data_IF_629787810035
#
_entry.id   IF_629787810035
#
_cell.length_a   1.000
_cell.length_b   1.000
_cell.length_c   1.000
_cell.angle_alpha   90.00
_cell.angle_beta   90.00
_cell.angle_gamma   90.00
#
_symmetry.space_group_name_H-M   'P 1'
#
loop_
_entity.id
_entity.type
_entity.pdbx_description
1 polymer ?
#
# COMPACT_ATOMS: atom_id res chain seq x y z
N UNK A 1 29.99 19.38 0.38
CA UNK A 1 30.43 18.00 -0.64
C UNK A 1 30.04 17.11 -0.93
N UNK A 2 29.65 17.42 -2.54
CA UNK A 2 29.23 16.05 -3.51
C UNK A 2 29.88 15.00 -3.64
N UNK A 3 29.70 13.82 -3.59
CA UNK A 3 30.36 12.70 -3.88
C UNK A 3 29.60 11.31 -4.64
N UNK A 4 29.24 10.88 -5.14
CA UNK A 4 28.75 9.54 -5.56
C UNK A 4 27.28 10.11 -6.68
N UNK A 5 27.89 10.48 -7.98
CA UNK A 5 27.25 10.20 -9.33
C UNK A 5 26.98 8.73 -9.35
N UNK A 6 26.19 7.95 -9.09
CA UNK A 6 25.42 6.84 -10.07
C UNK A 6 24.79 7.60 -11.15
N UNK A 7 25.34 7.51 -12.55
CA UNK A 7 24.30 7.91 -13.29
C UNK A 7 22.98 7.12 -13.35
N UNK A 8 22.06 8.04 -13.38
CA UNK A 8 20.82 7.16 -13.61
C UNK A 8 21.17 5.93 -14.94
N UNK A 9 21.36 4.90 -14.94
CA UNK A 9 20.71 3.93 -15.66
C UNK A 9 19.10 4.63 -15.69
N UNK A 10 18.71 5.00 -16.95
CA UNK A 10 17.53 5.10 -17.82
C UNK A 10 17.13 3.22 -17.52
N UNK A 11 16.21 3.64 -16.40
CA UNK A 11 15.39 2.49 -16.16
C UNK A 11 14.48 2.04 -17.64
N UNK A 12 15.40 1.30 -18.19
CA UNK A 12 14.63 0.54 -19.19
C UNK A 12 13.29 -0.08 -19.03
N UNK A 13 11.95 0.80 -18.72
CA UNK A 13 10.78 0.43 -19.11
C UNK A 13 10.56 -0.65 -19.63
N UNK A 14 11.08 -2.16 -19.55
CA UNK A 14 10.43 -3.23 -19.98
C UNK A 14 9.17 -2.89 -20.98
N UNK A 15 9.32 -2.14 -22.28
CA UNK A 15 8.15 -2.50 -22.85
C UNK A 15 7.18 -3.01 -23.71
N UNK A 16 6.58 -3.64 -22.67
CA UNK A 16 5.80 -4.57 -22.99
C UNK A 16 4.36 -3.89 -23.73
N UNK A 17 4.16 -4.45 -24.65
CA UNK A 17 2.93 -4.12 -25.32
C UNK A 17 1.87 -3.94 -24.28
N UNK A 18 1.04 -2.72 -23.87
CA UNK A 18 -0.33 -3.00 -22.87
C UNK A 18 -1.44 -3.52 -24.13
N UNK A 19 -2.22 -4.76 -23.56
CA UNK A 19 -3.14 -4.96 -24.37
C UNK A 19 -4.21 -3.77 -24.27
N UNK A 20 -4.99 -3.70 -25.85
CA UNK A 20 -5.98 -3.16 -26.07
C UNK A 20 -7.23 -4.07 -25.77
N UNK A 21 -8.02 -3.88 -24.55
CA UNK A 21 -9.25 -4.37 -24.62
C UNK A 21 -10.57 -3.05 -25.52
N UNK A 22 -11.61 -4.08 -25.98
CA UNK A 22 -12.41 -3.37 -26.58
C UNK A 22 -13.44 -2.93 -25.66
N UNK A 23 -14.79 -1.45 -25.72
CA UNK A 23 -15.17 -1.00 -24.45
C UNK A 23 -16.52 -2.06 -24.47
N UNK A 24 -16.97 -3.27 -25.53
CA UNK A 24 -17.52 -4.12 -25.22
C UNK A 24 -17.47 -5.33 -24.87
N UNK A 25 -15.86 -5.89 -24.72
CA UNK A 25 -15.62 -7.00 -24.66
C UNK A 25 -15.89 -7.56 -22.90
N UNK A 26 -16.17 -8.28 -22.45
CA UNK A 26 -16.63 -8.96 -21.26
C UNK A 26 -15.30 -9.07 -20.48
N UNK A 27 -16.01 -9.33 -19.15
CA UNK A 27 -15.06 -9.06 -17.76
C UNK A 27 -14.13 -10.37 -17.78
N UNK A 28 -14.11 -11.40 -18.46
CA UNK A 28 -13.08 -11.93 -18.75
C UNK A 28 -11.41 -11.80 -19.53
N UNK A 29 -11.43 -10.79 -20.98
CA UNK A 29 -10.91 -10.14 -21.46
C UNK A 29 -9.68 -9.32 -20.55
N UNK A 30 -10.55 -8.78 -19.66
CA UNK A 30 -9.82 -7.75 -18.59
C UNK A 30 -9.25 -8.86 -17.96
N UNK A 31 -9.65 -9.49 -16.80
CA UNK A 31 -8.52 -10.44 -16.38
C UNK A 31 -7.76 -11.20 -17.14
N UNK A 32 -7.31 -12.07 -18.48
CA UNK A 32 -6.56 -12.26 -18.96
C UNK A 32 -5.40 -11.29 -19.50
N UNK A 33 -6.00 -9.81 -19.43
CA UNK A 33 -4.90 -8.69 -19.81
C UNK A 33 -4.53 -8.35 -18.88
N UNK A 34 -5.06 -8.87 -17.28
CA UNK A 34 -3.79 -8.52 -15.85
C UNK A 34 -3.16 -9.57 -15.40
N UNK A 35 -3.51 -10.50 -16.06
CA UNK A 35 -2.70 -11.85 -15.99
C UNK A 35 -1.65 -11.56 -16.52
N UNK A 36 -1.86 -11.14 -17.87
CA UNK A 36 -0.19 -11.29 -18.85
C UNK A 36 0.04 -9.74 -18.05
N UNK A 37 -0.63 -8.11 -17.74
CA UNK A 37 0.60 -7.38 -16.88
C UNK A 37 1.51 -8.02 -15.74
N UNK A 38 0.55 -8.89 -15.25
CA UNK A 38 0.91 -9.59 -13.93
C UNK A 38 2.63 -10.23 -14.43
N UNK A 39 2.25 -11.42 -15.30
CA UNK A 39 3.37 -12.32 -15.28
C UNK A 39 4.51 -10.91 -16.10
N UNK A 40 4.27 -10.33 -16.77
CA UNK A 40 5.41 -8.92 -16.55
C UNK A 40 5.85 -7.80 -15.89
N UNK A 41 5.28 -7.91 -14.54
CA UNK A 41 5.91 -7.61 -13.31
C UNK A 41 4.87 -6.26 -12.85
N UNK A 42 4.09 -6.13 -13.70
CA UNK A 42 3.35 -4.52 -13.69
C UNK A 42 1.89 -5.14 -13.12
N UNK A 43 1.79 -4.91 -11.81
CA UNK A 43 0.73 -5.14 -10.89
C UNK A 43 -0.21 -4.07 -11.10
N UNK A 44 0.48 -2.88 -11.12
CA UNK A 44 -0.52 -1.77 -11.04
C UNK A 44 -1.04 -1.76 -12.09
N UNK A 45 -0.87 -1.65 -13.60
CA UNK A 45 -1.67 -2.26 -15.15
C UNK A 45 -2.50 -3.31 -14.65
N UNK A 46 -2.20 -4.50 -14.19
CA UNK A 46 -2.82 -5.59 -13.60
C UNK A 46 -4.05 -5.23 -12.83
N UNK A 47 -3.30 -4.41 -11.56
CA UNK A 47 -5.20 -3.46 -10.89
C UNK A 47 -5.89 -3.17 -11.75
N UNK A 48 -5.17 -2.33 -12.71
CA UNK A 48 -6.41 -1.70 -13.70
C UNK A 48 -7.12 -2.68 -14.55
N UNK A 49 -6.99 -3.07 -15.08
CA UNK A 49 -7.36 -4.49 -15.65
C UNK A 49 -8.43 -4.57 -14.59
N UNK A 50 -7.88 -5.51 -13.75
CA UNK A 50 -8.72 -6.11 -12.66
C UNK A 50 -9.66 -5.59 -12.20
N UNK A 51 -9.78 -4.13 -11.90
CA UNK A 51 -11.17 -2.90 -11.90
C UNK A 51 -11.52 -2.76 -13.11
N UNK A 52 -11.62 -3.16 -14.08
CA UNK A 52 -11.97 -2.66 -15.02
C UNK A 52 -12.89 -3.81 -15.62
N UNK A 53 -12.71 -5.03 -15.04
CA UNK A 53 -13.23 -6.14 -15.32
C UNK A 53 -14.30 -6.16 -14.33
N UNK A 54 -13.97 -6.25 -13.11
CA UNK A 54 -15.09 -5.81 -11.97
C UNK A 54 -16.43 -4.67 -11.97
N UNK A 55 -15.92 -4.11 -13.27
CA UNK A 55 -17.07 -2.85 -13.46
C UNK A 55 -17.66 -3.70 -14.76
N UNK A 56 -17.51 -4.16 -15.77
CA UNK A 56 -17.91 -5.29 -16.67
C UNK A 56 -18.43 -6.01 -15.95
N UNK A 57 -18.51 -6.79 -14.86
CA UNK A 57 -19.20 -8.11 -14.59
C UNK A 57 -20.30 -7.44 -13.99
N UNK A 58 -21.94 -8.23 -14.65
CA UNK A 58 -23.04 -8.25 -14.30
C UNK A 58 -23.80 -9.02 -13.34
N UNK A 59 -22.79 -9.28 -12.13
CA UNK A 59 -23.48 -9.56 -11.26
C UNK A 59 -23.95 -11.15 -11.08
N UNK A 60 -23.78 -11.81 -12.19
CA UNK A 60 -24.35 -13.20 -12.37
C UNK A 60 -23.47 -14.29 -12.18
N UNK A 61 -22.25 -14.18 -13.49
CA UNK A 61 -21.33 -14.90 -13.31
C UNK A 61 -20.62 -15.68 -12.15
N UNK A 62 -20.75 -16.80 -11.92
CA UNK A 62 -20.07 -17.61 -10.31
C UNK A 62 -18.62 -17.98 -11.15
N UNK A 63 -18.23 -17.44 -12.60
CA UNK A 63 -16.75 -17.72 -13.17
C UNK A 63 -15.90 -16.39 -12.62
N UNK A 64 -16.60 -15.12 -12.55
CA UNK A 64 -15.96 -14.11 -12.23
C UNK A 64 -15.66 -13.89 -11.01
N UNK A 65 -16.76 -14.73 -9.84
CA UNK A 65 -16.46 -14.56 -8.32
C UNK A 65 -15.28 -15.29 -8.11
N UNK A 66 -14.80 -16.60 -8.95
CA UNK A 66 -13.65 -17.45 -8.73
C UNK A 66 -12.56 -16.90 -8.94
N UNK A 67 -12.84 -15.91 -10.31
CA UNK A 67 -11.22 -15.07 -10.93
C UNK A 67 -11.02 -14.25 -9.98
N UNK A 68 -12.33 -13.70 -9.40
CA UNK A 68 -11.86 -12.90 -8.55
C UNK A 68 -11.22 -13.04 -7.42
N UNK A 69 -11.36 -14.41 -6.50
CA UNK A 69 -11.15 -14.90 -5.46
C UNK A 69 -9.47 -15.49 -5.50
N UNK A 70 -9.07 -15.55 -6.46
CA UNK A 70 -7.51 -16.15 -7.47
C UNK A 70 -6.75 -14.77 -7.39
N UNK A 71 -7.20 -13.62 -7.16
CA UNK A 71 -6.66 -12.18 -7.35
C UNK A 71 -5.48 -12.63 -6.05
N UNK A 72 -5.93 -12.15 -5.07
CA UNK A 72 -4.73 -11.78 -4.18
C UNK A 72 -3.84 -12.88 -3.80
N UNK A 73 -4.05 -14.20 -4.32
CA UNK A 73 -2.98 -15.76 -4.02
C UNK A 73 -2.10 -15.40 -5.47
N UNK A 74 -2.42 -14.81 -6.98
CA UNK A 74 -1.51 -14.64 -8.09
C UNK A 74 -0.93 -13.35 -7.75
N UNK A 75 -1.45 -12.29 -6.67
CA UNK A 75 -0.53 -10.60 -6.84
C UNK A 75 0.56 -11.07 -5.49
N UNK A 76 -0.04 -12.14 -4.31
CA UNK A 76 1.09 -11.94 -3.53
C UNK A 76 2.01 -12.78 -3.63
N UNK A 77 1.80 -14.45 -4.51
CA UNK A 77 2.84 -14.42 -5.19
C UNK A 77 3.74 -13.80 -6.16
N UNK A 78 3.61 -13.31 -7.12
CA UNK A 78 4.28 -12.23 -7.82
C UNK A 78 4.89 -11.03 -6.70
N UNK A 79 3.87 -10.73 -5.49
CA UNK A 79 5.31 -10.16 -4.83
C UNK A 79 6.24 -10.49 -3.98
N UNK A 80 6.06 -11.76 -3.87
CA UNK A 80 7.05 -12.97 -2.79
C UNK A 80 8.25 -12.95 -4.17
N UNK A 81 8.17 -12.97 -5.56
CA UNK A 81 8.91 -13.59 -6.11
C UNK A 81 9.87 -12.54 -6.21
N UNK A 82 9.32 -10.97 -6.43
CA UNK A 82 10.09 -9.72 -6.40
C UNK A 82 10.96 -9.30 -5.38
N UNK A 83 10.38 -10.18 -4.04
CA UNK A 83 11.68 -9.76 -2.85
C UNK A 83 13.10 -10.32 -3.41
N UNK A 84 13.43 -11.14 -3.86
CA UNK A 84 14.59 -11.47 -4.71
C UNK A 84 15.57 -10.11 -5.11
N UNK A 85 15.17 -10.01 -6.12
CA UNK A 85 15.53 -8.64 -6.59
C UNK A 85 15.62 -7.05 -5.52
N UNK A 86 14.93 -7.34 -4.91
CA UNK A 86 15.20 -6.39 -3.34
C UNK A 86 13.98 -4.71 -3.86
N UNK A 87 13.26 -5.59 -4.52
CA UNK A 87 12.29 -4.55 -5.05
C UNK A 87 11.15 -4.59 -4.07
N UNK A 88 10.37 -3.41 -3.45
CA UNK A 88 9.12 -3.31 -3.27
C UNK A 88 7.77 -3.06 -4.48
N UNK A 89 6.85 -3.97 -4.29
CA UNK A 89 6.23 -4.00 -5.45
C UNK A 89 4.73 -3.05 -4.86
N UNK A 90 4.48 -2.32 -6.11
CA UNK A 90 2.82 -1.24 -5.62
C UNK A 90 1.97 -2.03 -5.96
N UNK A 91 1.47 -2.57 -4.22
CA UNK A 91 0.71 -3.67 -3.73
C UNK A 91 -0.43 -2.26 -3.42
N UNK A 92 -0.31 -1.23 -2.92
CA UNK A 92 -1.00 -0.25 -2.69
C UNK A 92 -2.60 0.09 -4.01
N UNK A 93 -2.11 -0.70 -4.95
CA UNK A 93 -2.91 -0.43 -6.24
C UNK A 93 -4.38 -1.89 -6.10
N UNK A 94 -3.86 -2.47 -5.22
CA UNK A 94 -5.04 -3.44 -5.22
C UNK A 94 -5.85 -2.97 -4.24
N UNK A 95 -6.12 -2.14 -3.52
CA UNK A 95 -6.90 -1.65 -3.08
C UNK A 95 -7.84 -0.94 -3.68
N UNK A 96 -7.55 -0.78 -4.62
CA UNK A 96 -8.51 -0.47 -5.91
C UNK A 96 -9.81 -1.33 -6.19
N UNK A 97 -9.22 -2.33 -6.71
CA UNK A 97 -10.08 -3.83 -7.02
C UNK A 97 -11.00 -3.94 -5.88
N UNK A 98 -10.55 -4.39 -4.82
CA UNK A 98 -11.55 -4.12 -3.74
C UNK A 98 -12.22 -3.19 -3.27
N UNK A 99 -12.12 -2.01 -3.55
CA UNK A 99 -13.01 -0.97 -3.70
C UNK A 99 -13.81 -1.02 -4.73
N UNK A 100 -13.46 -0.74 -5.69
CA UNK A 100 -14.57 -1.34 -7.07
C UNK A 100 -15.40 -2.34 -6.86
N UNK A 101 -14.76 -3.36 -6.47
CA UNK A 101 -16.17 -4.59 -6.02
C UNK A 101 -16.63 -4.28 -5.19
N UNK A 102 -16.45 -3.45 -4.03
CA UNK A 102 -18.02 -2.89 -2.79
C UNK A 102 -18.33 -1.48 -3.60
N UNK A 103 -18.01 -0.86 -4.30
CA UNK A 103 -18.53 -0.02 -4.62
C UNK A 103 -19.88 -0.43 -5.76
N UNK A 104 -19.22 -1.28 -7.10
CA UNK A 104 -19.86 -1.69 -7.99
C UNK A 104 -20.91 -3.03 -7.87
N UNK A 105 -20.93 -3.85 -6.64
CA UNK A 105 -21.20 -4.78 -6.05
C UNK A 105 -21.96 -5.34 -5.00
N UNK A 106 -22.42 -4.16 -4.50
CA UNK A 106 -22.87 -3.90 -3.24
C UNK A 106 -23.26 -5.47 -2.79
N UNK A 107 -22.93 -6.26 -1.16
CA UNK A 107 -23.42 -7.43 -1.24
C UNK A 107 -23.14 -8.66 -1.92
N UNK A 108 -22.15 -8.83 -2.38
CA UNK A 108 -21.23 -9.76 -3.00
C UNK A 108 -19.89 -10.37 -2.20
N UNK A 109 -20.51 -11.13 -1.13
CA UNK A 109 -19.32 -12.12 -0.50
C UNK A 109 -18.45 -12.27 -1.70
N UNK A 110 -17.12 -11.48 -1.85
CA UNK A 110 -16.14 -11.98 -2.75
C UNK A 110 -14.94 -12.20 -2.19
N UNK A 111 -14.64 -11.79 -1.05
CA UNK A 111 -13.44 -11.73 -0.12
C UNK A 111 -12.83 -10.14 -0.49
N UNK A 112 -11.63 -10.21 1.14
CA UNK A 112 -10.77 -9.45 1.09
C UNK A 112 -9.46 -9.65 0.16
N UNK A 113 -9.51 -8.42 -0.83
CA UNK A 113 -8.41 -8.94 -1.96
C UNK A 113 -7.12 -8.35 -1.05
N UNK A 114 -6.94 -7.48 -0.80
CA UNK A 114 -5.82 -6.61 0.30
C UNK A 114 -5.73 -7.55 1.84
N UNK A 115 -6.56 -7.90 2.32
CA UNK A 115 -6.50 -8.85 3.87
C UNK A 115 -6.22 -10.20 3.37
N UNK A 116 -6.36 -11.16 2.14
CA UNK A 116 -6.01 -12.02 1.91
C UNK A 116 -4.65 -11.85 1.71
N UNK A 117 -4.25 -11.41 0.58
CA UNK A 117 -2.67 -10.59 -0.01
C UNK A 117 -1.77 -10.46 1.40
N UNK A 118 -2.05 -9.51 2.52
CA UNK A 118 -1.82 -9.07 3.46
C UNK A 118 -1.46 -10.53 4.33
N UNK A 119 -2.35 -11.49 4.53
CA UNK A 119 -2.09 -12.60 5.45
C UNK A 119 -0.86 -13.55 4.30
N UNK A 120 -1.10 -13.43 3.07
CA UNK A 120 -0.03 -14.19 2.25
C UNK A 120 1.49 -14.28 2.34
N UNK A 121 1.51 -12.57 2.63
CA UNK A 121 2.99 -11.95 2.23
C UNK A 121 3.12 -11.78 3.96
N UNK A 122 2.69 -12.34 4.76
CA UNK A 122 3.01 -11.37 6.33
C UNK A 122 3.59 -12.94 6.65
N UNK A 123 2.68 -14.33 6.23
CA UNK A 123 3.12 -15.88 6.17
C UNK A 123 4.72 -15.76 5.93
N UNK A 124 4.96 -15.53 4.94
CA UNK A 124 6.34 -15.57 4.51
C UNK A 124 7.63 -14.58 5.21
N UNK A 125 7.22 -13.94 6.10
CA UNK A 125 8.34 -12.91 6.90
C UNK A 125 9.44 -13.80 8.38
N UNK A 126 8.40 -14.58 8.37
CA UNK A 126 9.33 -15.64 9.77
C UNK A 126 10.05 -16.57 8.59
N UNK A 127 9.74 -17.00 7.69
CA UNK A 127 10.53 -17.66 6.57
C UNK A 127 11.70 -17.39 5.92
N UNK A 128 11.81 -15.90 5.80
CA UNK A 128 13.04 -15.22 4.67
C UNK A 128 13.91 -15.58 5.17
N UNK A 129 14.95 -15.64 4.57
CA UNK A 129 16.42 -16.25 5.25
C UNK A 129 17.96 -14.75 4.83
N UNK A 130 17.65 -13.99 4.93
CA UNK A 130 17.98 -12.27 5.00
C UNK A 130 17.05 -11.18 5.62
N UNK A 131 17.51 -10.65 6.63
CA UNK A 131 17.29 -9.26 7.15
C UNK A 131 16.87 -8.66 5.90
N UNK A 132 17.06 -8.14 4.39
CA UNK A 132 16.37 -7.41 3.91
C UNK A 132 15.19 -7.78 3.00
N UNK A 133 15.21 -9.35 2.77
CA UNK A 133 13.97 -9.59 2.68
C UNK A 133 13.08 -9.71 3.68
N UNK A 134 13.55 -9.69 4.73
CA UNK A 134 12.17 -9.97 6.02
C UNK A 134 11.52 -8.05 5.96
N UNK A 135 12.24 -6.66 5.39
CA UNK A 135 11.98 -6.23 5.23
C UNK A 135 11.05 -5.54 4.13
N UNK A 136 11.65 -6.08 3.07
CA UNK A 136 10.34 -5.75 1.69
C UNK A 136 9.36 -6.76 2.27
N UNK A 137 9.20 -7.91 2.51
CA UNK A 137 7.82 -8.24 2.87
C UNK A 137 7.42 -7.53 4.02
N UNK A 138 7.72 -7.16 4.96
CA UNK A 138 7.08 -6.23 5.77
C UNK A 138 6.74 -4.85 5.33
N UNK A 139 7.18 -4.29 4.29
CA UNK A 139 7.44 -2.90 3.72
C UNK A 139 5.98 -3.02 2.87
N UNK A 140 5.75 -4.34 2.01
CA UNK A 140 4.64 -4.76 1.29
C UNK A 140 3.59 -5.07 1.81
N UNK A 141 3.46 -5.23 3.23
CA UNK A 141 2.40 -5.57 3.71
C UNK A 141 2.14 -4.14 4.23
N UNK A 142 2.92 -3.13 4.96
CA UNK A 142 2.58 -1.75 5.13
C UNK A 142 2.11 -1.40 4.16
N UNK A 143 2.71 -1.01 2.84
CA UNK A 143 1.99 -0.03 1.84
C UNK A 143 0.78 -0.87 1.15
N UNK A 144 0.34 -2.29 1.63
CA UNK A 144 -0.78 -2.78 1.04
C UNK A 144 -1.96 -2.48 1.94
N UNK A 145 -2.15 -2.07 3.26
CA UNK A 145 -2.63 -1.71 4.04
C UNK A 145 -2.65 -0.30 4.37
N UNK A 146 -1.72 0.59 4.22
CA UNK A 146 -2.04 2.31 3.21
C UNK A 146 -2.51 2.18 2.44
N UNK A 147 -2.70 1.29 1.23
CA UNK A 147 -3.33 1.46 -0.04
C UNK A 147 -5.56 1.30 0.49
N UNK A 148 -5.67 0.53 1.30
CA UNK A 148 -6.62 -0.82 2.40
C UNK A 148 -7.14 0.64 3.10
N UNK A 149 -6.48 1.36 3.96
CA UNK A 149 -7.26 2.29 5.06
C UNK A 149 -7.00 3.69 4.28
N UNK A 150 -6.22 4.25 3.04
CA UNK A 150 -6.45 5.25 2.09
C UNK A 150 -7.99 5.32 1.21
N UNK A 151 -8.71 4.07 1.28
CA UNK A 151 -9.80 4.08 0.72
C UNK A 151 -11.29 3.55 1.38
N UNK A 152 -10.71 3.35 2.89
CA UNK A 152 -11.73 2.93 3.97
C UNK A 152 -12.44 3.62 3.97
N UNK A 153 -14.05 3.42 4.21
CA UNK A 153 -15.05 4.33 4.28
C UNK A 153 -14.90 4.41 5.36
N UNK A 154 -15.01 3.63 6.51
CA UNK A 154 -14.84 3.44 7.56
C UNK A 154 -13.49 3.49 8.23
N UNK A 155 -13.60 5.01 9.43
CA UNK A 155 -12.54 5.28 10.17
C UNK A 155 -11.79 3.94 10.78
N UNK A 156 -12.85 3.74 11.60
CA UNK A 156 -13.24 2.24 12.69
C UNK A 156 -11.83 0.95 12.10
N UNK A 157 -11.75 1.04 10.61
CA UNK A 157 -11.17 0.22 10.14
C UNK A 157 -9.54 0.83 10.47
N UNK A 158 -9.52 1.96 10.55
CA UNK A 158 -8.31 2.53 10.25
C UNK A 158 -7.24 1.94 11.46
N UNK A 159 -7.56 1.74 12.66
CA UNK A 159 -6.56 1.45 14.13
C UNK A 159 -6.61 -0.29 13.88
N UNK A 160 -7.68 -1.02 12.95
CA UNK A 160 -7.43 -2.18 13.47
C UNK A 160 -6.46 -2.69 11.95
N UNK A 161 -6.27 -2.34 10.93
CA UNK A 161 -5.37 -2.29 9.99
C UNK A 161 -3.62 -2.03 10.54
N UNK A 162 -3.96 -0.84 11.06
CA UNK A 162 -2.45 -0.34 11.35
C UNK A 162 -2.02 -1.55 12.75
N UNK A 163 -3.05 -1.83 13.59
CA UNK A 163 -2.68 -3.52 14.64
C UNK A 163 -2.02 -4.20 13.91
N UNK A 164 -2.40 -4.60 12.70
CA UNK A 164 -1.75 -5.79 11.51
C UNK A 164 -0.50 -5.59 11.28
N UNK A 165 -0.24 -4.29 10.90
CA UNK A 165 1.03 -3.71 10.74
C UNK A 165 2.08 -3.91 11.97
N UNK A 166 1.64 -3.29 12.76
CA UNK A 166 2.52 -3.21 14.30
C UNK A 166 2.50 -4.32 14.68
N UNK A 167 1.67 -5.55 14.84
CA UNK A 167 1.94 -6.80 14.95
C UNK A 167 3.31 -7.71 13.98
N UNK A 168 2.42 -7.45 13.18
CA UNK A 168 3.95 -8.03 11.86
C UNK A 168 5.29 -7.54 12.28
N UNK A 169 5.22 -6.01 12.37
CA UNK A 169 6.39 -5.45 12.96
C UNK A 169 7.44 -5.86 14.19
N UNK A 170 6.46 -6.52 14.79
CA UNK A 170 7.10 -7.38 15.85
C UNK A 170 7.77 -8.08 15.06
N UNK A 171 7.04 -8.97 14.55
CA UNK A 171 7.28 -10.32 13.83
C UNK A 171 8.57 -9.90 12.81
N UNK A 172 9.03 -9.10 12.29
CA UNK A 172 10.12 -9.09 11.55
C UNK A 172 11.06 -8.64 12.61
N UNK A 173 10.79 -7.99 13.25
CA UNK A 173 11.63 -7.55 14.34
C UNK A 173 12.71 -8.49 15.07
N UNK A 174 11.96 -9.34 15.46
CA UNK A 174 12.16 -10.87 16.20
C UNK A 174 12.99 -11.63 15.23
N UNK A 175 12.46 -11.56 13.91
CA UNK A 175 12.95 -12.56 12.85
C UNK A 175 14.35 -12.20 12.58
N UNK A 176 13.97 -10.81 12.26
CA UNK A 176 15.99 -9.93 11.91
C UNK A 176 16.56 -10.64 13.15
N UNK A 177 16.58 -10.11 14.26
CA UNK A 177 17.12 -10.41 15.59
C UNK A 177 17.65 -11.62 15.77
N UNK A 178 16.74 -12.72 15.43
CA UNK A 178 17.18 -14.07 15.28
C UNK A 178 18.22 -14.79 14.34
N UNK A 179 18.11 -13.84 13.11
CA UNK A 179 18.91 -14.17 12.05
C UNK A 179 20.85 -13.94 12.31
N UNK A 180 21.60 -14.74 11.39
CA UNK A 180 23.14 -14.49 11.50
C UNK A 180 23.20 -13.31 10.26
N UNK A 181 23.95 -12.35 11.02
CA UNK A 181 24.43 -11.22 9.95
C UNK A 181 25.00 -11.69 8.47
N UNK A 182 24.44 -10.91 7.54
CA UNK A 182 24.35 -10.78 6.16
C UNK A 182 25.88 -10.64 5.71
N UNK A 183 26.31 -11.78 5.67
CA UNK A 183 27.94 -11.71 4.43
C UNK A 183 28.16 -11.15 3.39
N UNK A 184 26.77 -11.00 2.66
CA UNK A 184 26.53 -10.45 1.18
C UNK A 184 27.30 -8.90 1.54
N UNK A 185 27.96 -8.39 0.94
CA UNK A 185 28.71 -7.02 0.64
C UNK A 185 27.67 -5.70 0.12
N UNK A 186 26.07 -6.39 -0.51
CA UNK A 186 25.20 -5.17 -0.89
C UNK A 186 23.92 -5.34 -0.33
N UNK A 187 23.45 -6.48 0.99
CA UNK A 187 22.61 -6.15 1.45
C UNK A 187 22.38 -5.36 2.68
N UNK A 188 21.59 -5.38 3.29
CA UNK A 188 20.67 -4.38 4.16
C UNK A 188 21.73 -4.78 5.74
N UNK A 189 22.18 -4.29 6.88
CA UNK A 189 23.17 -4.96 7.67
C UNK A 189 21.69 -5.26 8.83
N UNK A 190 21.68 -6.07 9.80
CA UNK A 190 20.75 -6.23 10.25
C UNK A 190 20.13 -5.05 11.22
N UNK A 191 21.21 -3.87 11.68
CA UNK A 191 20.81 -2.87 12.24
C UNK A 191 19.97 -2.41 11.64
N UNK A 192 20.67 -1.92 10.35
CA UNK A 192 19.19 -1.05 9.54
C UNK A 192 18.34 -1.65 8.82
N UNK A 193 18.24 -3.18 8.54
CA UNK A 193 16.75 -3.68 8.88
C UNK A 193 15.85 -3.29 9.79
N UNK A 194 16.63 -4.15 11.06
CA UNK A 194 15.70 -3.28 12.45
C UNK A 194 15.46 -1.83 12.35
N UNK A 195 15.96 -1.21 12.14
CA UNK A 195 16.09 0.17 11.97
C UNK A 195 14.46 0.54 10.75
N UNK A 196 14.58 0.10 9.64
CA UNK A 196 13.46 0.04 8.99
C UNK A 196 12.11 -0.27 9.42
N UNK A 197 12.14 -1.38 10.05
CA UNK A 197 11.08 -2.17 10.70
C UNK A 197 10.60 -1.44 11.59
N UNK A 198 11.26 -0.47 12.63
CA UNK A 198 11.14 0.22 13.51
C UNK A 198 10.54 1.61 13.07
N UNK A 199 10.67 2.00 12.04
CA UNK A 199 9.77 3.01 11.68
C UNK A 199 8.75 3.08 10.99
N UNK A 200 8.41 2.19 9.93
CA UNK A 200 7.03 1.78 9.67
C UNK A 200 6.16 1.40 11.17
N UNK A 201 6.80 0.67 11.43
CA UNK A 201 5.58 0.08 13.15
C UNK A 201 5.84 1.11 13.87
N UNK A 202 6.56 2.54 13.93
CA UNK A 202 6.35 4.09 14.70
C UNK A 202 5.54 4.92 14.18
N UNK A 203 5.13 4.87 12.63
CA UNK A 203 4.32 5.51 11.75
C UNK A 203 2.53 5.22 12.15
N UNK A 204 2.61 3.52 11.68
CA UNK A 204 1.37 3.17 12.28
C UNK A 204 0.75 3.09 13.58
N UNK A 205 1.58 2.95 14.65
CA UNK A 205 1.87 3.27 15.83
C UNK A 205 0.75 4.68 16.02
N UNK A 206 1.84 5.71 15.16
CA UNK A 206 0.94 7.24 15.66
C UNK A 206 -0.45 7.17 14.77
N UNK A 207 -0.30 6.80 13.79
CA UNK A 207 -1.91 6.59 12.71
C UNK A 207 -3.00 6.14 14.13
N UNK A 208 -2.71 4.79 14.51
CA UNK A 208 -3.28 4.28 15.41
C UNK A 208 -3.97 5.03 15.97
N UNK A 209 -3.10 5.98 16.72
CA UNK A 209 -3.51 6.84 18.02
C UNK A 209 -4.42 7.80 17.76
N UNK A 210 -4.02 8.17 16.64
CA UNK A 210 -5.02 9.51 15.89
C UNK A 210 -5.88 9.20 15.60
N UNK A 211 -6.06 8.32 15.02
CA UNK A 211 -7.48 7.28 14.58
C UNK A 211 -8.37 7.07 15.59
N UNK A 212 -8.29 6.21 16.59
CA UNK A 212 -8.26 6.00 18.07
C UNK A 212 -8.81 7.41 18.68
N UNK A 213 -7.91 8.27 18.97
CA UNK A 213 -8.47 9.24 19.57
C UNK A 213 -9.58 10.71 18.71
N UNK A 214 -9.34 10.47 17.56
CA UNK A 214 -10.45 11.21 16.93
C UNK A 214 -11.78 10.00 16.95
N UNK A 215 -11.90 8.91 16.58
CA UNK A 215 -13.12 7.86 17.07
C UNK A 215 -13.41 8.20 18.56
N UNK A 216 -12.98 8.60 19.37
CA UNK A 216 -13.27 8.52 21.22
C UNK A 216 -13.42 9.75 20.93
N UNK A 217 -13.69 10.67 20.68
CA UNK A 217 -13.81 12.32 20.46
C UNK A 217 -14.97 12.49 20.19
N UNK A 218 -15.53 11.77 19.03
CA UNK A 218 -16.84 12.03 18.06
C UNK A 218 -18.18 10.93 18.87
N UNK A 219 -19.39 11.59 18.26
CA UNK A 219 -20.60 10.65 19.22
C UNK A 219 -20.48 9.77 18.18
N UNK A 220 -21.57 8.51 18.40
CA UNK A 220 -21.74 7.47 17.21
C UNK A 220 -22.35 8.00 16.05
N UNK A 221 -23.73 9.04 16.28
CA UNK A 221 -24.27 9.48 15.45
C UNK A 221 -23.23 10.00 14.27
N UNK A 222 -22.14 10.89 14.77
CA UNK A 222 -21.04 11.80 13.95
C UNK A 222 -20.28 10.44 13.19
N UNK A 223 -19.59 9.59 13.69
CA UNK A 223 -18.85 8.44 13.18
C UNK A 223 -19.62 7.86 11.99
N UNK A 224 -21.33 7.38 12.54
CA UNK A 224 -22.15 7.45 11.17
C UNK A 224 -22.51 7.64 9.79
N UNK A 225 -22.27 9.42 10.21
CA UNK A 225 -22.65 10.57 9.46
C UNK A 225 -21.34 10.13 8.41
N UNK A 226 -20.16 10.31 9.31
CA UNK A 226 -19.12 10.11 8.18
C UNK A 226 -18.79 9.15 7.76
N UNK A 227 -18.91 7.60 7.66
CA UNK A 227 -19.08 6.60 7.12
C UNK A 227 -19.78 6.96 6.03
N UNK A 228 -21.15 7.00 6.41
CA UNK A 228 -22.28 7.33 5.24
C UNK A 228 -21.84 8.21 3.93
N UNK A 229 -20.88 8.93 4.50
CA UNK A 229 -20.44 9.89 3.33
C UNK A 229 -19.94 9.55 3.18
N UNK A 230 -18.52 8.73 2.81
CA UNK A 230 -17.35 8.03 2.49
C UNK A 230 -18.12 6.75 1.74
N UNK A 231 -18.60 5.92 2.21
CA UNK A 231 -19.37 5.18 1.19
C UNK A 231 -19.58 5.69 0.33
N UNK A 232 -20.56 6.81 -0.21
CA UNK A 232 -21.16 7.28 -1.29
C UNK A 232 -19.67 8.01 -2.15
N UNK A 233 -18.59 8.76 -1.30
CA UNK A 233 -17.82 9.44 -1.77
C UNK A 233 -16.30 8.93 -1.75
N UNK A 234 -16.16 7.73 -1.52
CA UNK A 234 -14.96 6.92 -2.09
C UNK A 234 -13.90 7.88 -3.00
N UNK A 235 -12.99 7.77 -2.45
CA UNK A 235 -11.52 8.67 -3.22
C UNK A 235 -10.52 8.28 -2.15
N UNK A 236 -9.19 8.23 -2.94
CA UNK A 236 -7.73 8.03 -2.54
C UNK A 236 -6.91 9.18 -1.72
N UNK A 237 -7.46 8.22 -0.39
CA UNK A 237 -6.53 9.52 0.72
C UNK A 237 -5.24 9.32 0.83
N UNK A 238 -4.51 7.76 -0.01
CA UNK A 238 -3.11 7.33 0.67
C UNK A 238 -2.35 8.05 0.43
N UNK A 239 -1.78 9.55 -0.53
CA UNK A 239 -1.31 10.37 -0.61
C UNK A 239 -0.88 10.94 0.70
N UNK A 240 -1.66 11.12 1.84
CA UNK A 240 -1.45 11.48 3.04
C UNK A 240 -0.67 10.89 3.51
N UNK A 241 -1.04 9.88 3.80
CA UNK A 241 -0.08 8.92 4.27
C UNK A 241 1.12 8.37 3.76
N UNK A 242 1.05 8.62 2.65
CA UNK A 242 2.43 8.55 1.53
C UNK A 242 3.14 9.71 2.37
N UNK A 243 2.87 10.95 2.08
CA UNK A 243 3.60 11.99 2.77
C UNK A 243 3.92 11.69 4.14
N UNK A 244 3.42 11.19 5.35
CA UNK A 244 3.64 11.32 5.96
C UNK A 244 4.62 9.99 6.57
N UNK A 245 5.04 8.83 5.95
CA UNK A 245 5.65 8.02 5.86
C UNK A 245 7.37 8.59 5.24
N UNK A 246 7.18 9.21 4.21
CA UNK A 246 8.33 9.86 3.86
C UNK A 246 8.62 10.75 4.72
N UNK A 247 7.70 11.59 5.70
CA UNK A 247 8.60 12.75 6.47
C UNK A 247 9.08 12.03 8.02
N UNK A 248 8.57 10.89 7.96
CA UNK A 248 8.89 9.75 9.03
C UNK A 248 10.12 8.97 8.99
N UNK A 249 10.59 8.77 7.34
CA UNK A 249 11.99 8.52 6.84
C UNK A 249 13.24 9.34 6.96
N UNK A 250 12.15 10.97 6.51
CA UNK A 250 13.49 11.59 7.04
C UNK A 250 14.14 12.07 8.20
N UNK A 251 12.78 12.20 8.93
CA UNK A 251 13.11 12.26 10.50
C UNK A 251 14.29 10.86 11.00
N UNK A 252 13.89 9.63 10.82
CA UNK A 252 14.84 8.79 11.08
C UNK A 252 16.34 9.13 10.51
N UNK A 253 16.51 10.11 8.95
CA UNK A 253 17.80 10.29 8.46
C UNK A 253 18.27 12.12 8.78
N UNK A 254 17.48 12.34 9.56
CA UNK A 254 17.86 14.03 9.91
C UNK A 254 18.64 14.24 11.14
N UNK A 255 19.45 15.44 10.83
CA UNK A 255 19.85 16.25 11.97
C UNK A 255 19.04 16.22 13.34
N UNK A 256 19.58 16.40 14.63
CA UNK A 256 18.31 17.02 15.99
C UNK A 256 17.26 17.79 15.37
N UNK A 257 18.02 19.11 14.62
CA UNK A 257 17.63 20.10 14.52
C UNK A 257 16.10 19.99 13.29
N UNK A 258 16.41 19.53 12.47
CA UNK A 258 15.47 19.05 10.82
C UNK A 258 14.68 17.77 11.45
N UNK A 259 15.01 16.65 12.44
CA UNK A 259 14.48 15.73 12.75
C UNK A 259 13.05 16.15 13.69
N UNK A 260 12.98 17.08 14.22
CA UNK A 260 11.56 17.88 14.92
C UNK A 260 10.53 18.35 14.09
N UNK A 261 11.55 18.87 12.49
CA UNK A 261 10.71 19.55 11.58
C UNK A 261 9.73 18.14 10.89
N UNK A 262 10.65 17.22 10.51
CA UNK A 262 9.79 16.10 9.91
C UNK A 262 9.06 15.47 10.62
N UNK A 263 9.41 14.91 12.08
CA UNK A 263 8.29 14.44 12.99
C UNK A 263 7.26 15.16 13.00
N UNK A 264 7.16 16.91 13.34
CA UNK A 264 6.15 17.76 13.41
C UNK A 264 5.11 17.24 11.73
N UNK A 265 5.96 17.47 10.81
CA UNK A 265 4.89 17.44 9.50
C UNK A 265 4.62 15.76 9.26
N UNK A 266 5.13 14.68 9.98
CA UNK A 266 4.31 13.95 9.98
C UNK A 266 3.20 13.60 10.35
N UNK A 267 3.06 13.96 11.96
CA UNK A 267 1.99 13.90 12.29
C UNK A 267 0.97 15.20 11.86
N UNK A 268 1.30 15.95 11.27
CA UNK A 268 0.72 16.95 10.64
C UNK A 268 -0.57 16.21 9.62
N UNK A 269 0.52 15.47 8.79
CA UNK A 269 -0.31 14.64 7.55
C UNK A 269 -0.69 13.50 8.03
N UNK A 270 -0.99 12.81 9.38
CA UNK A 270 -1.46 12.33 9.56
C UNK A 270 -3.00 12.59 10.37
N UNK A 271 -2.89 13.82 11.11
CA UNK A 271 -3.94 15.16 10.97
C UNK A 271 -4.50 14.80 10.24
N UNK A 272 -4.27 15.63 9.37
CA UNK A 272 -4.97 16.00 8.26
C UNK A 272 -5.62 14.61 7.35
N UNK A 273 -4.97 13.62 7.37
CA UNK A 273 -6.11 12.30 6.66
C UNK A 273 -7.06 12.00 7.98
N UNK A 274 -6.65 11.76 9.35
CA UNK A 274 -8.08 11.23 10.16
C UNK A 274 -9.01 12.48 10.32
N UNK A 275 -8.65 14.01 10.64
CA UNK A 275 -9.83 14.81 10.55
C UNK A 275 -10.40 14.71 9.18
N UNK A 276 -9.95 14.71 8.19
CA UNK A 276 -10.34 14.69 6.98
C UNK A 276 -12.26 13.54 6.73
N UNK A 277 -11.93 12.35 7.52
CA UNK A 277 -13.00 11.98 7.85
C UNK A 277 -14.05 12.56 8.08
N UNK A 278 -14.16 13.53 9.23
CA UNK A 278 -15.08 14.17 9.61
C UNK A 278 -15.28 15.78 9.35
N UNK A 279 -14.22 16.21 8.38
CA UNK A 279 -14.67 17.14 7.99
C UNK A 279 -15.61 17.43 6.44
N UNK A 280 -15.39 16.15 5.95
CA UNK A 280 -16.09 15.74 4.88
C UNK A 280 -15.94 16.16 3.76
N UNK A 281 -14.76 17.17 3.55
CA UNK A 281 -14.28 18.04 2.33
C UNK A 281 -13.40 16.91 1.49
N UNK A 282 -14.08 16.13 0.03
CA UNK A 282 -13.41 15.41 -0.65
C UNK A 282 -11.50 16.25 -0.85
N UNK A 283 -10.45 15.73 -0.63
CA UNK A 283 -9.11 16.49 -0.69
C UNK A 283 -9.09 16.95 -1.91
N UNK A 284 -8.61 18.03 -1.89
CA UNK A 284 -8.07 18.57 -3.58
C UNK A 284 -7.05 18.11 -3.80
N UNK A 285 -7.94 18.14 -5.39
CA UNK A 285 -6.36 17.14 -6.51
C UNK A 285 -5.48 17.45 -6.18
N UNK A 286 -4.80 16.22 -5.63
CA UNK A 286 -3.07 17.30 -5.56
C UNK A 286 -2.51 16.60 -6.94
N UNK A 287 -2.03 18.20 -7.63
CA UNK A 287 -1.40 17.57 -8.67
C UNK A 287 -0.26 16.40 -8.49
N UNK A 288 -0.13 15.84 -9.81
CA UNK A 288 1.35 14.68 -9.05
C UNK A 288 2.25 15.43 -9.09
N UNK A 289 3.04 15.40 -8.02
CA UNK A 289 4.25 16.42 -8.03
C UNK A 289 5.14 15.68 -9.52
N UNK A 290 5.27 17.19 -9.96
CA UNK A 290 5.77 16.94 -11.45
C UNK A 290 7.06 16.81 -10.97
N UNK A 291 7.45 15.44 -11.20
CA UNK A 291 8.89 15.10 -11.17
C UNK A 291 9.70 16.38 -12.18
N UNK A 292 10.57 17.19 -11.46
CA UNK A 292 11.53 18.31 -12.08
C UNK A 292 11.95 17.93 -12.46
N UNK A 293 11.76 18.07 -14.23
CA UNK A 293 12.93 17.66 -15.54
C UNK A 293 13.54 19.25 -15.52
N UNK A 294 14.67 19.04 -14.53
CA UNK A 294 15.45 20.26 -14.83
C UNK A 294 16.15 20.18 -16.49
N UNK A 295 15.42 20.76 -17.46
CA UNK A 295 15.86 21.02 -18.88
C UNK A 295 16.66 22.10 -18.47
N UNK A 296 18.17 21.73 -17.98
CA UNK A 296 19.04 22.58 -17.93
C UNK A 296 19.49 22.76 -20.12
N UNK A 297 19.28 23.98 -20.21
CA UNK A 297 19.96 24.84 -22.13
C UNK A 297 21.30 24.98 -21.18
#
# INVERSE_FOLDING_TARGET
>A
MTMFGRKKEEEKETAYDIPVIADDAEWNACFIAAESMLAHGNLSKAADFWSDGVDRWDGEDRAFVRAYGEIPRKAAAACIAAVEPGTVYPVPAMARVETEMEIKHPGIEAGSVTGEMFRIIASEVPRAQDPQDVVVLYMNCCYLDMGYIGWAADIRDVPIKCRDCIDLGATAAETISAMNPSKKRFKMDKKMSNRSVLLFRQFFNSLNDAATLSIDGKSLPEIEKAVMYWECNRTDRAGYLADGLDDMSRYAMSTKLTAKKHLASCHGHIADFVDGYFDMEPPAPREPKAQRVKNAG
#
